data_IF_357155395401
#
_entry.id   IF_357155395401
#
_cell.length_a   1.000
_cell.length_b   1.000
_cell.length_c   1.000
_cell.angle_alpha   90.00
_cell.angle_beta   90.00
_cell.angle_gamma   90.00
#
_symmetry.space_group_name_H-M   'P 1'
#
loop_
_entity.id
_entity.type
_entity.pdbx_description
1 polymer ?
#
# COMPACT_ATOMS: atom_id res chain seq x y z
N UNK A 1 0.70 12.20 16.35
CA UNK A 1 0.49 10.47 17.42
C UNK A 1 2.67 10.32 17.67
N UNK A 2 3.19 9.70 16.90
CA UNK A 2 4.28 9.73 17.61
C UNK A 2 5.19 10.50 17.90
N UNK A 3 5.23 11.58 17.84
CA UNK A 3 6.45 12.65 18.54
C UNK A 3 5.65 12.43 19.59
N UNK A 4 4.27 12.87 20.11
CA UNK A 4 3.60 12.59 21.10
C UNK A 4 3.61 11.99 22.27
N UNK A 5 3.76 10.33 21.48
CA UNK A 5 4.10 8.99 21.96
C UNK A 5 5.20 9.00 22.76
N UNK A 6 6.25 9.66 21.48
CA UNK A 6 7.70 9.30 22.31
C UNK A 6 7.83 10.42 23.16
N UNK A 7 7.34 11.50 23.55
CA UNK A 7 7.37 12.69 24.38
C UNK A 7 6.71 12.21 25.82
N UNK A 8 5.79 11.34 25.61
CA UNK A 8 4.57 10.96 27.16
C UNK A 8 4.48 9.37 26.85
N UNK A 9 5.46 8.69 26.86
CA UNK A 9 6.02 7.43 27.00
C UNK A 9 4.95 6.58 28.10
N UNK A 10 4.97 7.18 29.54
CA UNK A 10 4.81 6.67 30.83
C UNK A 10 3.29 6.89 31.01
N UNK A 11 2.47 7.36 30.17
CA UNK A 11 0.96 7.65 29.83
C UNK A 11 0.45 7.55 28.26
N UNK A 12 1.12 6.77 27.16
CA UNK A 12 0.52 7.71 26.43
C UNK A 12 1.14 6.32 25.44
N UNK A 13 0.27 5.62 25.71
CA UNK A 13 -0.24 4.08 24.26
C UNK A 13 -0.33 4.60 22.63
N UNK A 14 0.45 4.26 21.88
CA UNK A 14 0.74 4.39 20.88
C UNK A 14 0.19 3.19 19.64
N UNK A 15 -1.77 3.60 19.67
CA UNK A 15 -1.77 1.85 18.57
C UNK A 15 -1.12 1.88 17.43
N UNK A 16 -0.36 1.57 16.65
CA UNK A 16 0.48 1.50 15.55
C UNK A 16 -0.54 -0.10 15.25
N UNK A 17 -0.62 0.63 13.32
CA UNK A 17 -1.16 -0.44 12.47
C UNK A 17 -0.52 -0.91 11.69
N UNK A 18 0.67 -0.37 11.07
CA UNK A 18 1.64 -0.86 10.00
C UNK A 18 2.80 -1.41 11.24
N UNK A 19 3.58 -2.61 9.78
CA UNK A 19 4.11 -3.84 10.19
C UNK A 19 6.02 -2.84 9.98
N UNK A 20 5.88 -1.68 10.21
CA UNK A 20 7.14 -0.41 10.26
C UNK A 20 7.07 0.11 12.02
N UNK A 21 8.33 0.18 12.28
CA UNK A 21 8.36 0.58 13.84
C UNK A 21 9.56 -0.60 14.91
N UNK A 22 10.02 -0.09 15.62
CA UNK A 22 10.58 -1.12 17.07
C UNK A 22 10.05 -2.49 16.95
N UNK A 23 10.82 -3.57 17.25
CA UNK A 23 10.54 -4.76 17.64
C UNK A 23 10.03 -4.35 19.04
N UNK A 24 8.42 -5.00 19.59
CA UNK A 24 8.30 -6.52 18.45
C UNK A 24 6.94 -5.91 17.40
N UNK A 25 6.91 -4.80 17.38
CA UNK A 25 5.55 -4.27 16.21
C UNK A 25 5.22 -4.86 14.60
N UNK A 26 6.39 -4.67 13.99
CA UNK A 26 6.47 -5.34 12.94
C UNK A 26 5.72 -7.10 12.61
N UNK A 27 6.59 -7.57 13.84
CA UNK A 27 6.62 -9.36 13.90
C UNK A 27 4.87 -9.25 14.44
N UNK A 28 4.06 -8.39 15.54
CA UNK A 28 2.68 -8.61 16.15
C UNK A 28 2.25 -8.21 14.73
N UNK A 29 2.15 -7.38 14.11
CA UNK A 29 1.09 -6.93 12.68
C UNK A 29 0.99 -7.84 11.85
N UNK A 30 2.25 -8.29 11.67
CA UNK A 30 2.48 -9.29 10.43
C UNK A 30 1.54 -10.68 11.26
N UNK A 31 1.67 -11.04 12.12
CA UNK A 31 1.60 -12.14 12.93
C UNK A 31 0.12 -12.17 12.91
N UNK A 32 -0.38 -10.89 13.29
CA UNK A 32 -2.34 -10.33 13.61
C UNK A 32 -2.85 -10.41 11.70
N UNK A 33 -1.97 -10.04 11.15
CA UNK A 33 -2.31 -9.81 9.36
C UNK A 33 -2.74 -11.07 8.60
N UNK A 34 -1.70 -12.12 9.00
CA UNK A 34 -1.45 -13.24 8.46
C UNK A 34 -2.68 -14.12 8.42
N UNK A 35 -3.45 -14.12 9.07
CA UNK A 35 -4.77 -14.54 8.61
C UNK A 35 -5.28 -14.49 7.48
N UNK A 36 -4.96 -13.32 6.70
CA UNK A 36 -5.19 -13.20 5.20
C UNK A 36 -5.00 -14.00 4.47
N UNK A 37 -3.24 -14.41 4.62
CA UNK A 37 -2.36 -15.31 3.75
C UNK A 37 -3.38 -16.85 4.17
N UNK A 38 -2.82 -17.03 5.41
CA UNK A 38 -3.61 -18.28 6.12
C UNK A 38 -5.13 -18.98 5.25
N UNK A 39 -6.17 -17.85 5.34
CA UNK A 39 -7.15 -18.29 4.63
C UNK A 39 -7.40 -18.40 3.10
N UNK A 40 -6.44 -17.80 2.30
CA UNK A 40 -5.85 -17.70 0.75
C UNK A 40 -5.67 -18.83 0.90
N UNK A 41 -4.51 -19.93 1.59
CA UNK A 41 -4.05 -20.59 1.24
C UNK A 41 -5.09 -22.42 1.47
N UNK A 42 -6.36 -22.03 1.73
CA UNK A 42 -7.32 -22.68 2.19
C UNK A 42 -8.15 -22.38 0.44
N UNK A 43 -8.42 -21.25 0.43
CA UNK A 43 -9.65 -21.20 0.12
C UNK A 43 -9.27 -21.11 -1.91
N UNK A 44 -7.48 -21.11 -1.97
CA UNK A 44 -7.23 -20.88 -3.25
C UNK A 44 -7.51 -22.22 -3.67
N UNK A 45 -7.20 -23.49 -3.56
CA UNK A 45 -7.32 -24.66 -4.28
C UNK A 45 -8.61 -24.88 -4.51
N UNK A 46 -9.75 -24.39 -3.77
CA UNK A 46 -10.99 -24.39 -3.60
C UNK A 46 -11.86 -23.85 -5.17
N UNK A 47 -10.84 -23.19 -5.65
CA UNK A 47 -11.34 -21.95 -6.38
C UNK A 47 -10.81 -22.26 -7.48
N UNK A 48 -9.41 -22.53 -7.92
CA UNK A 48 -8.46 -22.84 -8.11
C UNK A 48 -8.05 -24.38 -9.01
N UNK A 49 -9.34 -24.96 -9.16
CA UNK A 49 -8.53 -26.38 -9.64
C UNK A 49 -7.58 -27.08 -8.52
N UNK A 50 -7.57 -26.92 -7.22
CA UNK A 50 -6.98 -27.61 -6.67
C UNK A 50 -5.69 -27.09 -6.32
N UNK A 51 -5.29 -26.02 -7.08
CA UNK A 51 -3.54 -24.97 -6.96
C UNK A 51 -3.48 -23.88 -6.17
N UNK A 52 -2.79 -23.85 -6.10
CA UNK A 52 -2.81 -22.29 -5.48
C UNK A 52 -1.87 -21.17 -6.01
N UNK A 53 -2.48 -19.86 -6.16
CA UNK A 53 -2.11 -19.07 -7.33
C UNK A 53 -0.65 -18.68 -7.80
N UNK A 54 -0.49 -18.77 -9.44
CA UNK A 54 1.33 -18.28 -9.87
C UNK A 54 1.71 -17.07 -9.24
N UNK A 55 0.50 -16.15 -9.08
CA UNK A 55 0.96 -14.88 -8.33
C UNK A 55 0.35 -14.50 -7.45
N UNK A 56 0.88 -13.14 -6.14
CA UNK A 56 0.12 -12.70 -5.16
C UNK A 56 0.50 -11.25 -5.50
N UNK A 57 -0.06 -10.71 -5.57
CA UNK A 57 -0.27 -9.21 -5.61
C UNK A 57 -0.87 -8.48 -4.54
N UNK A 58 0.10 -7.26 -4.21
CA UNK A 58 -0.37 -6.68 -3.09
C UNK A 58 -0.04 -5.48 -3.01
N UNK A 59 -0.63 -4.02 -2.63
CA UNK A 59 0.03 -2.57 -2.57
C UNK A 59 0.66 -2.40 -1.17
N UNK A 60 1.69 -1.67 -1.35
CA UNK A 60 3.05 -1.45 -0.39
C UNK A 60 3.10 0.09 -0.18
N UNK A 61 2.69 0.26 1.37
CA UNK A 61 3.12 1.52 2.14
C UNK A 61 3.73 1.28 3.19
N UNK A 62 3.07 1.09 4.44
CA UNK A 62 4.48 0.26 5.35
C UNK A 62 4.10 -1.04 5.24
N UNK A 63 3.43 -1.33 4.07
CA UNK A 63 3.16 -3.04 4.11
C UNK A 63 2.05 -4.22 4.39
N UNK A 64 1.51 -3.67 5.97
CA UNK A 64 0.62 -4.48 6.56
C UNK A 64 -0.11 -5.58 6.03
N UNK A 65 -0.73 -5.14 5.44
CA UNK A 65 -1.56 -5.89 4.26
C UNK A 65 -0.82 -6.76 3.06
N UNK A 66 0.23 -5.85 2.53
CA UNK A 66 1.12 -7.11 1.75
C UNK A 66 1.67 -8.23 2.86
N UNK A 67 2.33 -8.07 3.98
CA UNK A 67 2.59 -8.75 5.06
C UNK A 67 2.25 -9.67 5.18
N UNK A 68 0.80 -9.48 5.51
CA UNK A 68 -0.46 -10.44 5.99
C UNK A 68 -0.61 -11.54 4.97
N UNK A 69 -0.77 -11.40 3.64
CA UNK A 69 -0.91 -12.46 2.55
C UNK A 69 0.57 -12.85 2.08
N UNK A 70 1.45 -11.85 2.34
CA UNK A 70 2.79 -12.76 1.85
C UNK A 70 3.25 -14.25 2.72
N UNK A 71 3.43 -13.48 4.07
CA UNK A 71 4.09 -14.65 5.25
C UNK A 71 3.31 -15.70 5.19
N UNK A 72 2.28 -16.33 4.51
CA UNK A 72 1.75 -17.68 4.99
C UNK A 72 2.38 -18.47 3.59
N UNK A 73 2.63 -17.53 2.71
CA UNK A 73 3.35 -17.80 1.22
C UNK A 73 4.75 -17.90 0.89
N UNK A 74 5.45 -17.52 2.50
CA UNK A 74 6.84 -17.54 1.68
C UNK A 74 7.77 -18.96 1.56
N UNK A 75 7.19 -19.88 2.11
CA UNK A 75 7.55 -20.83 1.59
C UNK A 75 7.04 -21.73 0.66
N UNK A 76 6.20 -21.00 0.03
CA UNK A 76 5.37 -21.37 -1.47
C UNK A 76 6.23 -20.73 -2.45
N UNK A 77 7.42 -21.81 -3.03
CA UNK A 77 8.19 -21.75 -4.09
C UNK A 77 7.69 -20.98 -5.06
N UNK A 78 6.66 -21.66 -5.91
CA UNK A 78 5.75 -21.49 -7.33
C UNK A 78 4.92 -20.15 -7.12
N UNK A 79 4.99 -19.71 -6.19
CA UNK A 79 4.10 -18.61 -6.24
C UNK A 79 5.18 -17.20 -6.17
N UNK A 80 4.75 -16.88 -6.90
CA UNK A 80 5.49 -15.25 -7.05
C UNK A 80 5.02 -14.02 -5.87
N UNK A 81 5.31 -13.59 -4.87
CA UNK A 81 5.30 -12.43 -3.85
C UNK A 81 5.78 -10.98 -4.83
N UNK A 82 4.46 -10.46 -5.27
CA UNK A 82 4.59 -8.98 -5.64
C UNK A 82 4.13 -7.95 -5.03
N UNK A 83 5.08 -6.88 -4.80
CA UNK A 83 4.81 -5.60 -3.93
C UNK A 83 4.26 -4.51 -4.62
N UNK A 84 3.59 -3.65 -4.96
CA UNK A 84 3.46 -2.57 -5.90
C UNK A 84 3.58 -1.39 -4.64
N UNK A 85 4.23 -0.64 -5.15
CA UNK A 85 4.46 1.26 -4.48
C UNK A 85 3.58 2.39 -5.28
N UNK A 86 3.25 3.24 -4.67
CA UNK A 86 2.88 4.31 -5.50
C UNK A 86 4.32 5.13 -6.12
N UNK A 87 4.20 4.79 -7.40
CA UNK A 87 5.23 5.32 -8.23
C UNK A 87 4.65 6.93 -8.64
N UNK A 88 3.47 7.34 -7.81
CA UNK A 88 3.64 8.54 -7.97
C UNK A 88 3.15 9.43 -9.22
N UNK A 89 4.12 10.12 -9.82
CA UNK A 89 4.18 10.62 -10.72
C UNK A 89 4.71 10.32 -12.11
N UNK A 90 5.67 9.36 -11.36
CA UNK A 90 6.71 8.40 -12.47
C UNK A 90 8.32 8.30 -10.77
N UNK A 91 8.67 7.11 -10.95
CA UNK A 91 9.99 6.75 -10.56
C UNK A 91 11.01 7.87 -10.59
N UNK A 92 11.00 8.79 -11.62
CA UNK A 92 12.37 10.00 -11.85
C UNK A 92 11.65 11.09 -11.91
N UNK A 93 10.32 11.51 -11.09
CA UNK A 93 9.65 12.66 -10.99
C UNK A 93 10.33 13.17 -9.83
N UNK A 94 10.82 12.61 -8.77
CA UNK A 94 11.09 13.13 -7.33
C UNK A 94 9.71 12.86 -6.41
N UNK A 95 9.00 12.67 -7.14
CA UNK A 95 7.08 13.18 -6.68
C UNK A 95 6.25 11.05 -6.76
N UNK A 96 7.28 10.69 -5.62
CA UNK A 96 6.38 8.79 -5.55
C UNK A 96 6.75 8.61 -4.30
N UNK A 97 6.50 6.95 -3.66
CA UNK A 97 6.59 7.25 -2.10
C UNK A 97 6.97 6.00 -2.39
N UNK A 98 8.25 4.88 -3.10
CA UNK A 98 8.75 3.90 -3.62
C UNK A 98 9.63 3.73 -2.95
N UNK A 99 9.83 3.28 -1.80
CA UNK A 99 10.95 3.33 -0.66
C UNK A 99 12.16 2.01 -1.44
N UNK A 100 11.44 1.03 -1.53
CA UNK A 100 12.17 -0.24 -2.06
C UNK A 100 13.03 -0.17 -3.11
N UNK A 101 12.35 0.70 -3.91
CA UNK A 101 12.62 0.69 -5.59
C UNK A 101 13.70 2.12 -5.53
N UNK A 102 13.34 2.78 -4.83
CA UNK A 102 14.21 4.17 -5.08
C UNK A 102 14.79 4.91 -3.80
N UNK A 103 14.90 4.23 -2.96
CA UNK A 103 14.96 4.80 -1.52
C UNK A 103 16.47 3.73 -0.89
N UNK A 104 17.33 4.28 -0.43
CA UNK A 104 18.59 3.60 0.60
C UNK A 104 18.08 2.94 2.07
N UNK A 105 19.31 2.64 2.15
CA UNK A 105 19.26 1.85 3.75
C UNK A 105 19.16 3.04 4.87
N UNK A 106 18.61 3.04 5.83
CA UNK A 106 18.39 4.12 6.98
C UNK A 106 17.50 3.39 8.04
N UNK A 107 17.17 4.37 9.12
CA UNK A 107 16.37 4.05 10.26
C UNK A 107 15.70 5.36 10.05
N UNK A 108 14.32 4.76 10.39
CA UNK A 108 13.21 5.58 10.31
C UNK A 108 11.85 4.66 11.77
N UNK A 109 11.65 5.57 12.06
CA UNK A 109 10.50 5.00 13.36
C UNK A 109 11.12 3.94 14.05
N UNK A 110 12.70 3.97 14.41
CA UNK A 110 12.81 3.15 15.51
C UNK A 110 13.02 1.70 14.63
N UNK A 111 13.02 1.25 13.25
CA UNK A 111 13.53 0.09 12.87
C UNK A 111 14.47 0.78 11.11
N UNK A 112 15.03 0.10 11.29
CA UNK A 112 16.24 -0.31 10.08
C UNK A 112 15.57 -0.95 9.03
N UNK A 113 15.47 -0.30 7.57
CA UNK A 113 14.56 -0.45 6.56
C UNK A 113 15.33 0.73 5.32
N UNK A 114 14.49 0.32 4.31
CA UNK A 114 14.80 1.26 3.05
C UNK A 114 13.95 2.37 3.26
N UNK A 115 14.90 3.95 3.19
CA UNK A 115 13.83 4.70 3.45
C UNK A 115 14.14 6.06 2.25
N UNK A 116 12.90 6.64 1.62
CA UNK A 116 13.48 7.76 0.74
C UNK A 116 13.95 8.58 1.63
N UNK A 117 15.35 8.83 1.31
CA UNK A 117 16.35 10.05 1.73
C UNK A 117 17.36 10.62 0.91
N UNK A 118 17.39 11.91 1.10
CA UNK A 118 18.73 12.18 0.41
C UNK A 118 20.04 11.92 1.05
N UNK A 119 21.31 12.23 0.73
CA UNK A 119 22.53 12.69 0.78
C UNK A 119 22.77 12.45 2.21
N UNK A 120 22.28 13.49 2.85
CA UNK A 120 22.64 14.22 4.08
C UNK A 120 21.51 13.09 5.03
N UNK A 121 20.97 12.01 4.21
CA UNK A 121 20.20 11.40 5.41
C UNK A 121 18.77 11.49 5.97
N UNK A 122 18.94 12.47 5.84
CA UNK A 122 17.30 13.79 5.98
C UNK A 122 15.84 13.02 4.79
N UNK A 123 15.03 12.79 5.88
CA UNK A 123 13.83 12.02 4.64
C UNK A 123 13.05 13.02 3.64
N UNK A 124 13.26 12.78 2.01
CA UNK A 124 12.45 13.56 1.11
C UNK A 124 11.17 13.41 1.20
N UNK A 125 10.32 14.10 0.49
CA UNK A 125 9.22 14.65 0.49
C UNK A 125 8.57 13.19 0.06
N UNK A 126 7.39 12.79 0.05
CA UNK A 126 6.67 11.58 -0.35
C UNK A 126 5.54 12.50 -1.15
N UNK A 127 5.10 11.76 -2.40
CA UNK A 127 3.72 11.35 -2.98
C UNK A 127 2.87 10.56 -3.44
N UNK A 128 1.63 10.44 -3.22
CA UNK A 128 0.55 9.54 -3.70
C UNK A 128 -0.72 10.05 -3.52
N UNK A 129 -1.71 9.78 -4.38
CA UNK A 129 -2.67 10.19 -4.37
C UNK A 129 -3.07 8.94 -3.56
N UNK A 130 -3.26 8.27 -2.96
CA UNK A 130 -3.40 7.24 -1.67
C UNK A 130 -2.56 7.69 -0.91
N UNK A 131 -3.42 7.98 0.26
CA UNK A 131 -2.76 8.17 1.89
C UNK A 131 -2.41 7.59 2.30
N UNK A 132 -2.51 6.22 2.13
CA UNK A 132 -2.48 5.42 2.92
C UNK A 132 -0.82 4.51 2.21
N UNK A 133 -0.25 5.13 1.11
CA UNK A 133 0.74 4.25 0.78
C UNK A 133 1.91 6.06 0.55
N UNK A 134 0.98 7.41 1.04
CA UNK A 134 2.09 8.00 0.90
C UNK A 134 3.31 7.95 2.50
N UNK A 135 4.15 7.25 2.25
CA UNK A 135 4.95 7.04 3.66
C UNK A 135 6.89 6.69 2.76
N UNK A 136 7.63 7.42 3.44
CA UNK A 136 8.70 7.58 3.03
C UNK A 136 9.57 5.89 3.61
N UNK A 137 8.59 5.23 3.75
CA UNK A 137 9.89 3.72 4.46
C UNK A 137 8.81 2.51 4.43
N UNK A 138 9.36 1.99 4.69
CA UNK A 138 8.31 0.49 4.44
C UNK A 138 9.18 -0.28 5.68
N UNK A 139 8.18 -1.48 5.87
CA UNK A 139 8.07 -2.37 6.91
C UNK A 139 9.25 -3.36 6.61
N UNK A 140 10.66 -3.62 7.72
CA UNK A 140 11.53 -4.22 7.63
C UNK A 140 11.56 -5.50 7.25
N UNK A 141 10.56 -6.59 7.41
CA UNK A 141 10.38 -7.59 6.99
C UNK A 141 9.99 -7.13 5.17
N UNK A 142 9.66 -6.54 4.69
CA UNK A 142 9.62 -6.30 3.23
C UNK A 142 11.21 -6.25 2.31
N UNK A 143 11.85 -5.13 3.42
CA UNK A 143 13.09 -5.08 2.59
C UNK A 143 14.05 -6.23 2.84
N UNK A 144 14.18 -7.20 3.52
CA UNK A 144 14.60 -8.81 3.90
C UNK A 144 14.22 -9.55 2.83
N UNK A 145 12.61 -9.62 2.39
CA UNK A 145 12.02 -10.11 1.46
C UNK A 145 12.69 -9.86 0.17
N UNK A 146 12.96 -8.36 -0.17
CA UNK A 146 13.74 -7.98 -1.08
C UNK A 146 14.82 -8.30 -1.66
N UNK A 147 15.47 -8.40 -0.58
CA UNK A 147 17.35 -8.65 -0.47
C UNK A 147 17.66 -10.03 -0.92
N UNK A 148 16.12 -10.88 -0.19
CA UNK A 148 16.25 -12.53 -0.68
C UNK A 148 16.15 -12.50 -1.87
N UNK A 149 15.40 -11.77 -2.47
CA UNK A 149 14.47 -12.28 -4.01
C UNK A 149 13.64 -12.56 -3.80
N UNK A 150 13.24 -13.58 -2.80
CA UNK A 150 11.56 -13.82 -2.16
C UNK A 150 10.50 -12.99 -2.96
N UNK A 151 10.41 -11.81 -2.72
CA UNK A 151 9.67 -10.56 -3.05
C UNK A 151 10.10 -9.56 -3.98
N UNK A 152 9.24 -9.49 -5.54
CA UNK A 152 9.47 -8.37 -6.30
C UNK A 152 8.40 -7.08 -6.08
N UNK A 153 9.25 -6.41 -5.86
CA UNK A 153 8.82 -4.84 -5.79
C UNK A 153 8.82 -3.97 -6.78
N UNK A 154 7.44 -3.27 -7.49
CA UNK A 154 7.26 -2.42 -8.48
C UNK A 154 6.23 -1.06 -8.74
N UNK A 155 6.38 -0.15 -9.22
CA UNK A 155 6.01 0.52 -9.12
C UNK A 155 4.89 0.78 -9.71
N UNK A 156 3.56 1.64 -9.72
CA UNK A 156 2.23 2.17 -10.01
C UNK A 156 2.22 3.56 -10.08
N UNK A 157 1.77 4.36 -10.76
CA UNK A 157 1.74 5.40 -11.16
C UNK A 157 0.53 5.67 -10.65
N UNK A 158 -0.06 7.49 -10.39
CA UNK A 158 -1.12 7.39 -10.26
C UNK A 158 -2.31 7.44 -10.83
N UNK A 159 -1.82 7.97 -11.98
CA UNK A 159 -3.28 7.74 -12.84
C UNK A 159 -3.23 5.86 -13.71
N UNK A 160 -2.33 5.31 -13.30
CA UNK A 160 -2.91 3.76 -13.44
C UNK A 160 -3.40 3.48 -12.46
N UNK A 161 -3.37 3.78 -11.02
CA UNK A 161 -3.96 3.31 -10.15
C UNK A 161 -5.63 3.89 -9.98
N UNK A 162 -5.65 5.57 -10.72
CA UNK A 162 -6.74 6.03 -10.66
C UNK A 162 -7.52 5.08 -11.66
N UNK A 163 -7.14 4.69 -13.03
CA UNK A 163 -7.42 4.26 -14.24
C UNK A 163 -8.11 2.53 -13.86
N UNK A 164 -7.31 1.70 -12.50
CA UNK A 164 -7.69 1.04 -12.59
C UNK A 164 -8.64 0.96 -11.18
N UNK A 165 -9.04 1.84 -11.25
CA UNK A 165 -10.38 2.58 -10.03
C UNK A 165 -11.28 2.15 -10.22
N UNK A 166 -11.89 3.01 -11.99
CA UNK A 166 -12.34 3.33 -12.52
C UNK A 166 -12.81 1.76 -13.15
N UNK A 167 -11.98 1.00 -13.90
CA UNK A 167 -11.95 0.21 -14.31
C UNK A 167 -12.64 -1.14 -13.24
N UNK A 168 -12.44 -1.20 -12.01
CA UNK A 168 -13.27 -2.56 -11.16
C UNK A 168 -14.55 -1.50 -10.66
N UNK A 169 -14.94 -0.89 -10.71
CA UNK A 169 -15.92 -0.12 -10.52
C UNK A 169 -16.80 -0.54 -11.75
N UNK A 170 -16.51 -0.38 -13.19
CA UNK A 170 -17.54 -0.53 -14.09
C UNK A 170 -17.49 -2.10 -14.20
N UNK A 171 -16.58 -3.21 -13.99
CA UNK A 171 -16.64 -3.97 -14.36
C UNK A 171 -17.16 -5.07 -13.61
N UNK A 172 -17.11 -4.75 -12.00
CA UNK A 172 -16.81 -5.58 -11.11
C UNK A 172 -18.36 -5.16 -9.75
N UNK A 173 -18.60 -3.79 -9.82
CA UNK A 173 -19.32 -3.10 -9.41
C UNK A 173 -18.57 -3.00 -7.25
N UNK A 174 -17.70 -3.25 -7.69
CA UNK A 174 -16.50 -2.87 -6.35
C UNK A 174 -15.72 -1.66 -6.65
N UNK A 175 -15.84 -0.87 -5.14
CA UNK A 175 -15.46 0.80 -4.95
C UNK A 175 -13.91 -0.07 -4.42
N UNK A 176 -13.21 -0.08 -5.00
CA UNK A 176 -11.31 -0.72 -4.13
C UNK A 176 -10.96 1.15 -3.16
N UNK A 177 -10.44 0.80 -2.43
CA UNK A 177 -9.71 2.00 -1.89
C UNK A 177 -8.03 2.28 -2.91
N UNK A 178 -8.00 3.38 -2.91
CA UNK A 178 -7.11 3.45 -4.15
C UNK A 178 -5.54 3.24 -3.37
N UNK A 179 -5.80 2.44 -2.51
CA UNK A 179 -4.28 1.98 -2.19
C UNK A 179 -4.59 0.33 -2.99
N UNK A 180 -5.40 -0.05 -2.67
CA UNK A 180 -5.74 -1.41 -3.49
C UNK A 180 -5.64 -1.66 -5.11
N UNK A 181 -6.18 -0.32 -5.69
CA UNK A 181 -6.11 0.07 -6.99
C UNK A 181 -4.56 -0.03 -7.59
N UNK A 182 -3.39 0.69 -6.88
CA UNK A 182 -2.55 0.28 -7.72
C UNK A 182 -1.67 -1.24 -7.67
N UNK A 183 -2.68 -2.22 -6.79
CA UNK A 183 -2.43 -3.67 -6.79
C UNK A 183 -3.06 -4.55 -7.81
N UNK A 184 -4.34 -3.91 -8.26
CA UNK A 184 -5.02 -4.00 -9.24
C UNK A 184 -4.74 -3.44 -10.68
N UNK A 185 -4.26 -2.30 -10.87
CA UNK A 185 -3.84 -1.60 -12.19
C UNK A 185 -2.16 -2.27 -12.64
N UNK A 186 -1.16 -2.85 -11.35
CA UNK A 186 -0.23 -3.55 -12.01
C UNK A 186 -0.80 -5.28 -11.99
N UNK A 187 -1.78 -5.96 -11.57
CA UNK A 187 -2.37 -7.11 -11.73
C UNK A 187 -2.86 -7.33 -13.48
N UNK A 188 -3.66 -6.03 -14.02
CA UNK A 188 -4.02 -6.03 -15.07
C UNK A 188 -2.87 -6.19 -16.47
N UNK A 189 -1.62 -5.42 -15.70
CA UNK A 189 -0.53 -5.34 -16.49
C UNK A 189 0.06 -6.65 -16.58
N UNK A 190 0.14 -7.17 -15.79
CA UNK A 190 0.62 -8.83 -15.66
C UNK A 190 -0.23 -9.80 -15.96
N UNK A 191 -1.24 -10.06 -16.24
CA UNK A 191 -2.48 -11.03 -16.39
C UNK A 191 -1.75 -10.72 -18.25
N UNK A 192 -1.62 -9.67 -18.96
CA UNK A 192 -1.06 -9.63 -20.09
C UNK A 192 -0.02 -10.65 -20.77
N UNK A 193 0.97 -11.07 -19.59
CA UNK A 193 1.84 -11.55 -19.67
C UNK A 193 1.82 -13.18 -19.42
N UNK A 194 1.20 -13.74 -18.66
CA UNK A 194 0.60 -14.71 -17.98
C UNK A 194 -0.41 -15.69 -18.96
N UNK A 195 -0.22 -16.85 -19.24
CA UNK A 195 -0.81 -17.52 -19.95
C UNK A 195 -2.18 -17.46 -19.01
N UNK A 196 -3.22 -18.34 -20.44
CA UNK A 196 -4.53 -17.92 -19.77
C UNK A 196 -4.75 -19.43 -18.62
N UNK A 197 -4.15 -20.24 -18.41
CA UNK A 197 -4.23 -21.52 -17.24
C UNK A 197 -3.61 -20.85 -15.54
N UNK A 198 -2.63 -19.70 -15.74
CA UNK A 198 -1.93 -19.09 -15.09
C UNK A 198 -3.38 -17.90 -13.79
N UNK A 199 -2.88 -18.07 -12.44
CA UNK A 199 -3.78 -17.29 -12.00
C UNK A 199 -3.12 -16.34 -11.07
N UNK A 200 -4.24 -14.88 -10.54
CA UNK A 200 -3.16 -14.12 -9.75
C UNK A 200 -4.33 -14.07 -8.64
N UNK A 201 -3.90 -13.38 -7.39
CA UNK A 201 -5.02 -13.26 -6.06
C UNK A 201 -4.42 -11.89 -5.79
N UNK A 202 -5.17 -10.97 -5.95
CA UNK A 202 -5.06 -9.26 -5.77
C UNK A 202 -5.62 -9.84 -4.24
N UNK A 203 -4.34 -9.11 -3.39
CA UNK A 203 -5.56 -8.60 -1.83
C UNK A 203 -6.04 -6.89 -2.24
N UNK A 204 -7.17 -7.57 -2.36
CA UNK A 204 -7.99 -6.03 -2.11
C UNK A 204 -8.28 -5.83 -0.72
N UNK A 205 -7.60 -4.85 -0.38
CA UNK A 205 -7.11 -4.72 1.15
C UNK A 205 -7.85 -3.49 1.47
N UNK A 206 -8.87 -2.58 0.74
CA UNK A 206 -9.78 -1.68 1.46
C UNK A 206 -10.80 -1.13 0.64
N UNK A 207 -11.86 -0.91 1.27
CA UNK A 207 -13.18 0.15 0.33
C UNK A 207 -12.71 1.57 0.21
N UNK A 208 -13.21 2.15 -0.72
CA UNK A 208 -13.07 3.15 -1.64
C UNK A 208 -14.33 4.09 -1.17
N UNK A 209 -14.84 4.24 -0.35
CA UNK A 209 -16.33 5.06 -0.19
C UNK A 209 -15.53 6.23 0.43
N UNK A 210 -14.40 5.81 1.15
CA UNK A 210 -13.57 7.23 1.48
C UNK A 210 -12.49 8.07 0.48
N UNK A 211 -12.16 7.16 -0.66
CA UNK A 211 -12.02 8.47 -1.05
C UNK A 211 -12.42 8.62 -2.55
N UNK A 212 -14.35 8.86 -2.54
CA UNK A 212 -14.59 8.86 -3.30
C UNK A 212 -14.59 10.51 -3.92
N UNK A 213 -13.98 11.65 -3.19
CA UNK A 213 -14.53 12.44 -3.08
C UNK A 213 -13.13 13.06 -3.62
N UNK A 214 -12.03 12.69 -3.55
CA UNK A 214 -10.42 12.59 -4.29
C UNK A 214 -10.64 11.99 -5.68
N UNK A 215 -11.70 10.89 -6.00
CA UNK A 215 -11.34 10.18 -7.22
C UNK A 215 -12.38 10.99 -8.10
N UNK A 216 -13.20 11.95 -7.76
CA UNK A 216 -14.17 12.93 -8.15
C UNK A 216 -12.92 14.40 -9.03
N UNK A 217 -12.42 14.53 -7.68
CA UNK A 217 -11.83 15.75 -7.85
C UNK A 217 -10.36 15.33 -8.91
N UNK A 218 -9.96 14.50 -9.32
CA UNK A 218 -9.29 14.48 -9.87
C UNK A 218 -9.77 13.49 -11.18
N UNK A 219 -10.99 13.18 -11.17
CA UNK A 219 -11.62 12.60 -12.70
C UNK A 219 -12.21 14.03 -13.57
N UNK A 220 -12.31 15.14 -12.40
CA UNK A 220 -12.55 16.40 -12.94
C UNK A 220 -14.36 15.93 -13.02
N UNK A 221 -14.95 15.17 -12.42
CA UNK A 221 -16.64 14.72 -12.21
C UNK A 221 -17.03 15.23 -11.02
N UNK A 222 -18.26 15.95 -11.44
CA UNK A 222 -18.95 16.26 -10.42
C UNK A 222 -20.08 15.60 -10.11
N UNK A 223 -19.53 14.47 -9.07
CA UNK A 223 -20.35 13.62 -8.35
C UNK A 223 -21.67 14.04 -7.66
N UNK A 224 -21.72 14.78 -6.92
CA UNK A 224 -22.81 15.90 -6.16
C UNK A 224 -22.45 17.39 -6.74
N UNK A 225 -23.82 17.84 -6.74
CA UNK A 225 -24.62 19.36 -6.79
C UNK A 225 -23.69 19.76 -5.20
N UNK A 226 -22.43 20.21 -5.17
CA UNK A 226 -21.93 20.59 -4.15
C UNK A 226 -23.05 21.80 -4.07
N UNK A 227 -23.20 22.40 -3.30
CA UNK A 227 -23.76 23.96 -2.88
C UNK A 227 -22.75 24.45 -2.75
N UNK A 228 -21.75 25.85 -3.47
CA UNK A 228 -20.76 25.72 -3.28
C UNK A 228 -20.05 26.09 -1.94
N UNK A 229 -19.37 25.61 -1.54
CA UNK A 229 -18.94 26.31 -0.01
C UNK A 229 -18.34 27.33 0.05
N UNK A 230 -18.02 28.02 -1.42
CA UNK A 230 -17.20 28.75 -1.76
C UNK A 230 -17.87 30.08 -0.94
N UNK A 231 -18.51 29.77 -0.15
CA UNK A 231 -19.15 31.22 0.47
C UNK A 231 -18.64 31.10 2.38
N UNK A 232 -18.37 30.15 2.80
CA UNK A 232 -18.33 30.13 4.20
C UNK A 232 -16.84 30.51 4.86
N UNK A 233 -16.59 32.36 4.55
CA UNK A 233 -15.41 32.52 5.69
C UNK A 233 -15.83 32.36 6.91
N UNK A 234 -14.92 31.30 7.33
CA UNK A 234 -15.41 30.72 8.93
C UNK A 234 -15.03 32.34 9.66
N UNK A 235 -15.75 32.78 10.11
CA UNK A 235 -15.48 33.93 11.46
C UNK A 235 -15.24 33.83 12.17
N UNK A 236 -13.94 33.73 12.81
CA UNK A 236 -13.27 33.60 13.87
C UNK A 236 -12.55 32.71 14.47
N UNK A 237 -11.33 33.22 14.51
CA UNK A 237 -9.97 33.12 15.19
C UNK A 237 -9.36 34.41 15.32
N UNK A 238 -9.80 35.37 16.24
CA UNK A 238 -9.04 36.23 16.32
C UNK A 238 -9.38 36.08 17.86
N UNK A 239 -8.42 35.92 18.48
CA UNK A 239 -7.90 35.54 20.22
C UNK A 239 -8.40 34.51 20.95
N UNK A 240 -7.64 33.85 21.27
CA UNK A 240 -6.77 33.68 22.59
C UNK A 240 -5.76 32.78 22.49
#
# INVERSE_FOLDING_TARGET
AMRDWVANVDNTFYIIGTVAGPHPYPMMVRDFQSVIGEECLQQMPEQNNGQQPDAVVACVGGGSNAMGIFYPYIDHANTRLIGVEAAGEGLDSGKHSASLQRGSSGVLHGNRTFILQNENGQITETHSISAGLDYPGVGPEHAWLQELGRAQYVGCTDSEALAAFHRLCRTEGIIPALESSHAVAYAIQLAQTMRPDQSILVNLSGRGDKDIGTVADLSGEDFYDRPSTRGLKVKGSDKL
#
